data_IF_230401240073
#
_entry.id   IF_230401240073
#
_cell.length_a   1.000
_cell.length_b   1.000
_cell.length_c   1.000
_cell.angle_alpha   90.00
_cell.angle_beta   90.00
_cell.angle_gamma   90.00
#
_symmetry.space_group_name_H-M   'P 1'
#
loop_
_entity.id
_entity.type
_entity.pdbx_description
1 polymer ?
#
# COMPACT_ATOMS: atom_id res chain seq x y z
N UNK A 1 9.91 25.64 -8.67
CA UNK A 1 11.09 26.30 -8.58
C UNK A 1 12.56 25.22 -8.13
N UNK A 2 13.09 25.31 -8.24
CA UNK A 2 14.68 24.52 -7.88
C UNK A 2 13.95 23.90 -6.16
N UNK A 3 14.13 25.13 -5.09
CA UNK A 3 13.75 25.06 -3.91
C UNK A 3 12.52 23.88 -3.50
N UNK A 4 11.48 24.16 -4.14
CA UNK A 4 10.67 23.59 -3.63
C UNK A 4 11.06 21.69 -4.50
N UNK A 5 11.29 21.59 -5.76
CA UNK A 5 12.11 20.26 -5.82
C UNK A 5 13.40 20.10 -5.31
N UNK A 6 14.32 20.42 -4.14
CA UNK A 6 15.07 19.70 -3.34
C UNK A 6 14.23 19.82 -2.12
N UNK A 7 13.30 20.23 -1.56
CA UNK A 7 12.36 20.54 0.11
C UNK A 7 11.88 19.18 -0.45
N UNK A 8 11.40 19.03 -1.21
CA UNK A 8 10.43 17.64 -2.07
C UNK A 8 11.45 16.30 -1.55
N UNK A 9 12.60 16.02 -2.45
CA UNK A 9 13.43 15.14 -2.54
C UNK A 9 14.05 15.11 -1.39
N UNK A 10 14.43 15.74 -0.58
CA UNK A 10 14.77 15.50 1.20
C UNK A 10 13.56 14.72 2.37
N UNK A 11 12.49 15.59 1.90
CA UNK A 11 11.07 14.86 2.64
C UNK A 11 11.19 13.65 2.06
N UNK A 12 11.53 13.42 0.76
CA UNK A 12 10.89 11.62 0.15
C UNK A 12 11.89 11.14 0.73
N UNK A 13 12.90 11.22 0.76
CA UNK A 13 14.50 10.16 1.09
C UNK A 13 14.06 10.28 2.85
N UNK A 14 13.66 11.14 3.72
CA UNK A 14 13.47 10.89 4.92
C UNK A 14 12.04 9.81 5.20
N UNK A 15 11.27 10.10 4.14
CA UNK A 15 10.37 9.22 4.84
C UNK A 15 10.50 7.73 4.10
N UNK A 16 11.25 7.60 3.21
CA UNK A 16 11.87 6.10 2.50
C UNK A 16 12.71 5.73 3.65
N UNK A 17 13.84 6.18 3.84
CA UNK A 17 14.80 6.19 5.24
C UNK A 17 13.61 5.21 6.23
N UNK A 18 12.40 5.95 6.65
CA UNK A 18 11.46 5.85 7.59
C UNK A 18 10.50 4.53 7.49
N UNK A 19 10.19 4.41 6.47
CA UNK A 19 9.58 3.61 5.66
C UNK A 19 10.08 2.16 6.08
N UNK A 20 11.61 1.99 5.09
CA UNK A 20 12.78 0.92 5.79
C UNK A 20 12.75 0.50 6.69
N UNK A 21 13.16 1.21 7.64
CA UNK A 21 13.18 0.76 9.58
C UNK A 21 11.74 0.52 9.81
N UNK A 22 10.82 0.83 9.28
CA UNK A 22 9.12 0.30 9.65
C UNK A 22 9.24 -1.34 9.40
N UNK A 23 9.77 -1.34 7.37
CA UNK A 23 9.50 -2.77 7.25
C UNK A 23 10.59 -3.49 7.94
N UNK A 24 11.66 -3.28 8.18
CA UNK A 24 12.85 -4.16 8.82
C UNK A 24 11.79 -4.70 10.34
N UNK A 25 11.75 -3.12 10.88
CA UNK A 25 11.35 -3.88 12.50
C UNK A 25 9.99 -4.49 12.53
N UNK A 26 9.24 -4.45 11.70
CA UNK A 26 7.59 -5.09 11.72
C UNK A 26 7.51 -6.42 11.20
N UNK A 27 6.81 -7.39 11.71
CA UNK A 27 6.48 -8.69 11.69
C UNK A 27 5.19 -8.82 11.30
N UNK A 28 4.17 -8.47 11.69
CA UNK A 28 3.39 -8.17 11.15
C UNK A 28 2.86 -6.84 10.12
N UNK A 29 2.10 -7.13 8.90
CA UNK A 29 1.82 -5.85 7.89
C UNK A 29 0.28 -6.15 7.45
N UNK A 30 -0.39 -5.18 7.79
CA UNK A 30 -1.78 -4.96 6.99
C UNK A 30 -1.29 -3.59 5.52
N UNK A 31 -1.95 -4.50 4.61
CA UNK A 31 -2.18 -3.66 3.48
C UNK A 31 -3.50 -3.33 2.96
N UNK A 32 -3.76 -1.98 3.05
CA UNK A 32 -5.71 -1.80 2.93
C UNK A 32 -5.93 -0.80 1.57
N UNK A 33 -6.64 -0.82 0.72
CA UNK A 33 -6.99 0.09 -0.17
C UNK A 33 -8.30 0.26 -0.35
N UNK A 34 -8.55 1.20 -1.71
CA UNK A 34 -9.88 1.74 -1.52
C UNK A 34 -11.13 1.35 -1.87
N UNK A 35 -12.50 1.28 -1.60
CA UNK A 35 -13.48 0.99 -1.84
C UNK A 35 -13.90 1.00 -3.37
N UNK A 36 -14.08 -0.25 -3.76
CA UNK A 36 -14.53 -0.70 -5.23
C UNK A 36 -12.93 -1.27 -5.84
N UNK A 37 -12.32 -1.58 -5.23
CA UNK A 37 -10.75 -1.60 -5.75
C UNK A 37 -10.69 -1.61 -7.66
N UNK A 38 -9.80 -0.91 -7.83
CA UNK A 38 -9.35 -1.21 -9.82
C UNK A 38 -8.10 -2.04 -9.58
N UNK A 39 -7.84 -1.51 -10.65
CA UNK A 39 -6.28 -2.46 -11.10
C UNK A 39 -5.07 -1.94 -10.46
N UNK A 40 -5.04 -0.30 -10.24
CA UNK A 40 -3.91 0.15 -9.89
C UNK A 40 -4.13 -0.05 -8.11
N UNK A 41 -5.67 -0.22 -7.66
CA UNK A 41 -5.48 -0.27 -6.37
C UNK A 41 -4.89 -2.32 -6.02
N UNK A 42 -5.44 -3.23 -6.67
CA UNK A 42 -5.21 -4.39 -6.27
C UNK A 42 -3.42 -4.54 -6.94
N UNK A 43 -3.63 -3.98 -7.91
CA UNK A 43 -1.85 -4.02 -8.48
C UNK A 43 -0.84 -3.53 -7.57
N UNK A 44 -0.91 -2.45 -7.12
CA UNK A 44 -0.07 -1.76 -6.28
C UNK A 44 0.00 -2.55 -4.89
N UNK A 45 -1.11 -2.91 -4.71
CA UNK A 45 -1.31 -3.93 -2.81
C UNK A 45 -0.82 -5.30 -3.21
N UNK A 46 -1.04 -5.96 -3.99
CA UNK A 46 0.01 -7.14 -4.30
C UNK A 46 1.31 -7.39 -3.95
N UNK A 47 1.78 -6.12 -5.30
CA UNK A 47 2.81 -6.08 -5.42
C UNK A 47 3.65 -5.34 -4.27
N UNK A 48 3.39 -4.68 -3.24
CA UNK A 48 3.96 -4.70 -2.22
C UNK A 48 4.08 -5.83 -1.11
N UNK A 49 2.29 -7.24 -1.61
CA UNK A 49 2.48 -7.99 -0.44
C UNK A 49 3.54 -8.76 -0.88
N UNK A 50 3.72 -8.90 -2.33
CA UNK A 50 4.79 -9.97 -2.82
C UNK A 50 6.10 -10.03 -2.12
N UNK A 51 6.49 -8.07 -2.19
CA UNK A 51 8.20 -8.14 -1.68
C UNK A 51 8.02 -8.31 -0.40
N UNK A 52 7.00 -7.96 0.51
CA UNK A 52 7.24 -7.98 2.05
C UNK A 52 7.48 -9.79 2.16
N UNK A 53 6.35 -10.25 1.64
CA UNK A 53 6.19 -11.43 2.29
C UNK A 53 7.32 -12.32 1.55
N UNK A 54 8.54 -12.15 0.27
CA UNK A 54 10.01 -12.32 0.23
C UNK A 54 10.42 -11.85 1.53
N UNK A 55 10.64 -10.79 2.02
CA UNK A 55 11.09 -10.48 2.84
C UNK A 55 10.63 -11.22 4.11
N UNK A 56 10.41 -12.35 4.49
CA UNK A 56 9.99 -13.04 5.44
C UNK A 56 8.77 -12.67 6.42
N UNK A 57 8.06 -11.28 5.95
CA UNK A 57 7.18 -10.90 6.99
C UNK A 57 5.54 -11.27 6.68
N UNK A 58 4.89 -11.89 7.84
CA UNK A 58 3.33 -12.09 7.40
C UNK A 58 2.63 -10.61 7.27
N UNK A 59 2.31 -10.98 5.89
CA UNK A 59 1.38 -9.47 5.44
C UNK A 59 0.21 -9.86 4.76
N UNK A 60 -1.29 -8.96 5.14
CA UNK A 60 -2.36 -9.55 4.70
C UNK A 60 -2.36 -7.88 3.79
N UNK A 61 -3.44 -8.47 2.98
CA UNK A 61 -4.28 -7.71 2.26
C UNK A 61 -5.87 -7.46 2.62
N UNK A 62 -6.36 -6.24 2.86
CA UNK A 62 -7.82 -6.35 3.58
C UNK A 62 -8.46 -5.07 2.63
N UNK A 63 -9.20 -5.63 2.01
CA UNK A 63 -10.00 -4.54 0.51
C UNK A 63 -11.22 -4.35 1.40
N UNK A 64 -11.96 -3.14 0.63
CA UNK A 64 -13.28 -2.70 1.64
C UNK A 64 -14.73 -3.78 1.51
N UNK A 65 -14.80 -4.03 0.07
CA UNK A 65 -15.96 -4.78 -0.19
C UNK A 65 -14.94 -5.55 -1.96
N UNK A 66 -16.14 -6.12 -2.57
CA UNK A 66 -15.37 -7.00 -3.67
C UNK A 66 -14.94 -5.85 -4.72
N UNK A 67 -14.09 -5.93 -5.29
CA UNK A 67 -13.24 -6.20 -6.62
C UNK A 67 -13.39 -6.66 -7.83
N UNK A 68 -13.89 -6.47 -9.13
CA UNK A 68 -13.36 -7.07 -10.42
C UNK A 68 -12.98 -8.69 -10.40
N UNK A 69 -14.13 -9.54 -11.01
CA UNK A 69 -13.61 -10.57 -11.33
C UNK A 69 -12.31 -10.70 -12.48
N UNK A 70 -12.29 -9.96 -13.24
CA UNK A 70 -10.89 -9.54 -14.70
C UNK A 70 -9.96 -9.60 -13.53
N UNK A 71 -9.70 -9.00 -11.96
CA UNK A 71 -8.62 -8.96 -11.49
C UNK A 71 -8.15 -10.17 -10.47
N UNK A 72 -8.97 -11.37 -10.47
CA UNK A 72 -8.82 -12.45 -9.70
C UNK A 72 -7.45 -13.41 -10.20
N UNK A 73 -7.51 -13.32 -11.30
CA UNK A 73 -6.09 -14.16 -12.19
C UNK A 73 -4.49 -13.76 -11.59
N UNK A 74 -4.60 -12.51 -10.84
CA UNK A 74 -3.32 -12.00 -10.68
C UNK A 74 -2.76 -12.72 -9.44
N UNK A 75 -1.23 -13.26 -9.11
CA UNK A 75 -0.94 -13.85 -8.34
C UNK A 75 -1.19 -13.15 -6.78
N UNK A 76 -1.84 -13.92 -5.62
CA UNK A 76 -2.41 -13.76 -4.18
C UNK A 76 -3.82 -12.85 -4.25
N UNK A 77 -4.20 -13.14 -5.64
CA UNK A 77 -5.62 -12.03 -5.75
C UNK A 77 -6.47 -12.70 -4.95
N UNK A 78 -6.06 -14.33 -4.62
CA UNK A 78 -7.31 -15.25 -4.19
C UNK A 78 -7.44 -14.97 -2.35
N UNK A 79 -6.05 -14.98 -1.86
CA UNK A 79 -5.72 -14.56 -0.04
C UNK A 79 -6.51 -13.26 0.38
N UNK A 80 -6.59 -12.07 -0.81
CA UNK A 80 -7.38 -10.65 -0.31
C UNK A 80 -8.81 -10.91 0.34
N UNK A 81 -8.62 -10.45 1.41
CA UNK A 81 -9.44 -10.52 2.85
C UNK A 81 -10.71 -9.22 2.48
N UNK A 82 -11.99 -9.79 2.17
CA UNK A 82 -12.80 -8.86 2.57
C UNK A 82 -13.35 -8.02 3.55
N UNK A 83 -13.26 -7.04 3.72
CA UNK A 83 -14.17 -6.64 5.07
C UNK A 83 -15.25 -6.63 5.12
N UNK A 84 -16.05 -6.11 4.20
CA UNK A 84 -17.61 -6.37 4.19
C UNK A 84 -17.99 -7.61 4.52
N UNK A 85 -17.31 -8.96 4.51
CA UNK A 85 -17.36 -10.61 4.36
C UNK A 85 -17.07 -10.86 6.12
N UNK A 86 -15.70 -10.02 6.04
CA UNK A 86 -15.35 -11.07 7.29
C UNK A 86 -14.31 -10.14 8.38
N UNK A 87 -15.35 -9.05 8.43
CA UNK A 87 -15.44 -7.64 9.85
C UNK A 87 -14.53 -7.75 10.93
N UNK A 88 -14.89 -8.85 11.66
CA UNK A 88 -14.45 -9.29 12.50
C UNK A 88 -13.15 -9.61 12.77
N UNK A 89 -12.61 -10.67 11.86
CA UNK A 89 -11.57 -11.01 11.53
C UNK A 89 -9.93 -9.94 11.03
N UNK A 90 -11.25 -9.21 10.07
CA UNK A 90 -10.11 -7.86 9.81
C UNK A 90 -9.88 -6.70 10.63
N UNK A 91 -10.70 -6.60 11.61
CA UNK A 91 -10.47 -6.09 12.31
C UNK A 91 -9.47 -6.18 13.45
N UNK A 92 -9.44 -7.59 13.65
CA UNK A 92 -8.41 -8.18 14.64
C UNK A 92 -7.14 -8.53 14.05
N UNK A 93 -6.33 -8.64 12.41
CA UNK A 93 -5.74 -8.30 12.07
C UNK A 93 -5.04 -6.90 11.60
N UNK A 94 -5.69 -6.01 11.82
CA UNK A 94 -5.79 -4.39 11.85
C UNK A 94 -5.30 -3.78 12.87
N UNK A 95 -6.18 -4.70 14.20
CA UNK A 95 -5.59 -4.17 15.48
C UNK A 95 -4.49 -4.74 16.34
N UNK A 96 -3.81 -6.24 15.58
CA UNK A 96 -2.17 -6.89 15.96
C UNK A 96 -1.57 -6.27 14.63
N UNK A 97 -1.66 -5.56 13.82
CA UNK A 97 -0.40 -5.18 12.88
C UNK A 97 0.17 -4.24 13.63
N UNK A 98 1.20 -4.59 13.35
CA UNK A 98 2.76 -3.11 13.43
C UNK A 98 2.86 -2.02 12.65
N UNK A 99 2.13 -2.52 11.67
CA UNK A 99 2.16 -1.38 10.76
C UNK A 99 1.06 -1.65 9.75
N UNK A 100 0.13 -0.35 9.43
CA UNK A 100 -0.58 -0.37 8.17
C UNK A 100 -0.35 0.64 7.00
N UNK A 101 -0.21 -0.60 5.54
CA UNK A 101 0.60 0.16 4.85
C UNK A 101 -1.20 0.55 3.49
N UNK A 102 -1.58 2.33 3.55
CA UNK A 102 -2.61 2.87 2.97
C UNK A 102 -2.13 2.82 1.30
N UNK A 103 -2.70 2.14 0.36
CA UNK A 103 -2.32 2.45 -1.02
C UNK A 103 -3.27 2.86 -1.96
N UNK A 104 -3.38 3.72 -2.77
CA UNK A 104 -4.44 4.42 -3.59
C UNK A 104 -5.55 5.13 -3.22
N UNK A 105 -5.11 5.54 -2.09
CA UNK A 105 -5.67 6.53 -1.25
C UNK A 105 -5.77 7.43 -0.70
N UNK A 106 -6.33 8.94 -0.72
CA UNK A 106 -5.59 9.79 0.21
C UNK A 106 -6.45 9.85 1.16
N UNK A 107 -7.47 9.62 1.86
CA UNK A 107 -8.22 10.26 2.56
C UNK A 107 -9.18 9.19 3.45
N UNK A 108 -9.52 8.59 4.94
CA UNK A 108 -10.11 7.69 5.10
C UNK A 108 -11.71 7.01 4.47
N UNK A 109 -12.19 8.41 4.47
CA UNK A 109 -13.43 8.62 3.83
C UNK A 109 -13.53 7.31 2.15
N UNK A 110 -12.29 7.36 2.15
CA UNK A 110 -12.23 5.92 0.32
C UNK A 110 -12.31 4.74 1.02
N UNK A 111 -12.41 4.21 2.30
CA UNK A 111 -12.41 3.03 3.24
C UNK A 111 -13.36 2.59 3.45
N UNK A 112 -14.56 3.78 3.30
CA UNK A 112 -15.83 3.38 3.83
C UNK A 112 -16.27 2.62 5.62
N UNK A 113 -16.69 1.54 5.35
CA UNK A 113 -16.84 1.05 6.83
C UNK A 113 -16.01 0.45 7.61
N UNK A 114 -14.52 0.56 6.59
CA UNK A 114 -12.87 0.12 7.06
C UNK A 114 -12.28 1.57 7.85
N UNK A 115 -13.34 2.85 7.56
CA UNK A 115 -12.08 3.84 8.40
C UNK A 115 -11.87 3.89 9.76
N UNK A 116 -12.63 3.64 10.43
CA UNK A 116 -12.71 3.78 11.77
C UNK A 116 -11.93 2.58 12.51
N UNK A 117 -12.05 1.40 11.80
CA UNK A 117 -10.90 0.11 12.34
C UNK A 117 -9.37 0.69 11.86
N UNK A 118 -9.26 1.59 10.75
CA UNK A 118 -7.97 1.48 10.56
C UNK A 118 -7.74 3.12 11.26
N UNK A 119 -8.72 3.88 11.77
CA UNK A 119 -7.66 5.09 11.99
C UNK A 119 -7.86 4.89 13.94
N UNK A 120 -8.42 3.93 14.15
CA UNK A 120 -8.56 3.47 15.66
C UNK A 120 -7.25 2.12 16.31
N UNK A 121 -7.21 1.86 15.22
CA UNK A 121 -5.50 0.86 15.26
C UNK A 121 -4.49 1.18 15.64
N UNK A 122 -3.57 0.81 16.94
CA UNK A 122 -2.74 1.10 17.18
C UNK A 122 -1.32 0.82 16.31
N UNK A 123 -1.34 0.49 15.54
CA UNK A 123 -0.40 0.41 14.04
C UNK A 123 0.41 1.48 13.71
N UNK A 124 1.63 1.64 13.20
CA UNK A 124 1.76 3.09 12.19
C UNK A 124 1.36 2.63 10.87
N UNK A 125 1.36 4.03 10.59
CA UNK A 125 0.16 3.69 9.21
C UNK A 125 1.33 4.94 8.07
N UNK A 126 1.12 4.08 7.64
CA UNK A 126 1.80 4.99 6.08
C UNK A 126 0.94 5.35 5.20
N UNK A 127 1.06 6.03 4.41
CA UNK A 127 0.34 6.40 3.37
C UNK A 127 1.36 6.09 1.41
N UNK A 128 1.06 5.25 0.38
CA UNK A 128 1.83 5.23 -0.33
C UNK A 128 0.40 5.64 -1.86
N UNK A 129 0.42 7.10 -2.20
CA UNK A 129 -0.65 7.81 -3.29
C UNK A 129 -0.20 8.51 -3.96
N UNK A 130 -0.94 8.33 -5.33
CA UNK A 130 -0.82 9.50 -6.42
C UNK A 130 -1.80 10.49 -6.33
N UNK A 131 -2.25 10.82 -5.58
CA UNK A 131 -4.14 11.42 -5.85
C UNK A 131 -3.71 12.77 -5.00
N UNK A 132 -4.51 13.71 -5.41
CA UNK A 132 -4.29 15.06 -4.91
C UNK A 132 -4.68 15.11 -3.02
N UNK A 133 -3.81 16.41 -2.64
CA UNK A 133 -4.52 16.52 -1.61
C UNK A 133 -4.69 15.77 0.07
N UNK A 134 -3.61 14.58 0.09
CA UNK A 134 -3.62 13.55 1.21
C UNK A 134 -3.76 14.42 2.14
N UNK A 135 -5.07 13.45 3.16
CA UNK A 135 -4.90 13.60 4.60
C UNK A 135 -3.84 13.36 5.26
N UNK A 136 -3.89 14.18 6.75
CA UNK A 136 -2.62 13.79 7.75
C UNK A 136 -2.90 12.98 8.60
N UNK A 137 -3.94 11.64 8.22
CA UNK A 137 -4.39 10.22 9.67
C UNK A 137 -2.64 9.41 9.14
N UNK A 138 -1.80 9.44 8.49
CA UNK A 138 -0.84 8.82 8.55
C UNK A 138 0.68 9.72 8.92
N UNK A 139 1.39 9.00 9.67
CA UNK A 139 2.61 9.23 10.04
C UNK A 139 3.78 9.71 8.69
N UNK A 140 3.93 8.30 7.73
CA UNK A 140 4.69 8.46 6.81
C UNK A 140 3.50 8.49 5.50
N UNK A 141 3.74 9.76 4.79
CA UNK A 141 3.10 9.78 3.52
C UNK A 141 4.18 10.06 2.00
N UNK A 142 4.37 9.36 1.24
CA UNK A 142 4.45 9.18 0.52
C UNK A 142 3.14 9.55 -0.90
N UNK A 143 3.55 10.47 -0.78
CA UNK A 143 2.34 11.00 -2.28
C UNK A 143 2.75 12.05 -3.71
N UNK A 144 2.85 11.39 -4.82
CA UNK A 144 3.26 11.86 -5.50
C UNK A 144 2.59 12.04 -6.85
N UNK A 145 1.54 12.99 -6.94
CA UNK A 145 0.39 13.18 -8.06
C UNK A 145 1.01 13.62 -9.24
N UNK A 146 2.35 13.59 -10.01
CA UNK A 146 3.07 13.17 -11.04
C UNK A 146 3.06 11.90 -11.64
N UNK A 147 2.99 10.96 -10.67
CA UNK A 147 3.36 9.39 -11.08
C UNK A 147 1.74 9.00 -11.17
N UNK A 148 1.89 7.90 -12.60
CA UNK A 148 1.04 7.74 -13.22
C UNK A 148 0.20 6.74 -12.72
N UNK A 149 0.22 6.06 -11.39
CA UNK A 149 -0.12 5.36 -10.26
C UNK A 149 0.52 4.57 -9.55
N UNK A 150 0.11 4.14 -8.31
CA UNK A 150 0.02 4.19 -7.22
C UNK A 150 1.25 2.62 -7.04
N UNK A 151 1.08 1.70 -8.37
CA UNK A 151 1.81 0.82 -8.53
C UNK A 151 3.16 0.98 -8.93
N UNK A 152 2.93 2.36 -9.92
CA UNK A 152 4.80 2.52 -9.90
C UNK A 152 5.21 3.27 -8.67
N UNK A 153 4.38 4.09 -8.23
CA UNK A 153 5.12 4.18 -6.59
C UNK A 153 6.02 3.44 -6.05
N UNK A 154 4.77 1.89 -5.84
CA UNK A 154 5.61 0.93 -4.72
C UNK A 154 6.22 0.26 -5.47
N UNK A 155 6.71 0.46 -6.89
CA UNK A 155 7.82 -0.57 -7.42
C UNK A 155 9.18 0.07 -7.35
N UNK A 156 8.89 1.89 -7.37
CA UNK A 156 9.96 2.85 -7.23
C UNK A 156 10.08 2.12 -5.72
N UNK A 157 9.86 2.36 -5.05
CA UNK A 157 10.00 2.24 -3.44
C UNK A 157 10.64 1.22 -3.57
N UNK A 158 10.48 -0.15 -3.82
CA UNK A 158 11.08 -1.22 -3.39
C UNK A 158 12.44 -1.32 -3.94
N UNK A 159 12.95 -0.17 -5.48
CA UNK A 159 14.02 -0.13 -5.99
C UNK A 159 14.80 0.96 -5.26
N UNK A 160 14.41 2.17 -4.83
CA UNK A 160 14.93 3.36 -4.06
C UNK A 160 15.27 2.40 -2.56
N UNK A 161 14.70 1.59 -1.70
CA UNK A 161 15.04 0.40 -0.85
C UNK A 161 16.03 -0.02 -0.76
N UNK A 162 16.86 -0.75 -2.28
CA UNK A 162 17.71 -1.52 -2.66
C UNK A 162 17.45 -2.99 -2.96
N UNK A 163 16.28 -3.04 -3.41
CA UNK A 163 15.88 -4.30 -3.42
C UNK A 163 15.29 -4.75 -4.83
N UNK A 164 15.48 -3.95 -5.81
CA UNK A 164 15.54 -4.82 -6.95
C UNK A 164 15.62 -5.57 -7.40
N UNK A 165 16.46 -6.67 -6.93
CA UNK A 165 17.06 -7.88 -7.54
C UNK A 165 16.15 -8.95 -6.69
N UNK A 166 15.46 -8.50 -5.69
CA UNK A 166 14.38 -9.45 -4.67
C UNK A 166 13.14 -9.14 -5.25
N UNK A 167 12.47 -8.37 -6.29
CA UNK A 167 11.11 -8.57 -6.65
C UNK A 167 11.32 -9.59 -7.31
N UNK A 168 9.93 -10.15 -6.85
CA UNK A 168 10.00 -11.75 -7.75
C UNK A 168 9.15 -11.23 -8.85
N UNK A 169 8.92 -12.21 -9.89
CA UNK A 169 8.33 -12.29 -10.91
C UNK A 169 6.88 -11.47 -10.79
N UNK A 170 6.37 -12.47 -9.85
CA UNK A 170 4.72 -12.23 -9.56
C UNK A 170 4.14 -10.89 -9.20
N UNK A 171 5.64 -10.49 -7.88
CA UNK A 171 5.76 -8.79 -7.80
C UNK A 171 4.94 -7.45 -8.66
N UNK A 172 6.92 -8.17 -9.40
CA UNK A 172 6.85 -7.33 -10.78
C UNK A 172 6.21 -7.18 -11.44
N UNK A 173 4.68 -8.36 -11.88
CA UNK A 173 3.88 -8.52 -12.97
C UNK A 173 2.30 -7.20 -12.08
N UNK A 174 2.21 -8.06 -10.91
CA UNK A 174 1.40 -7.07 -10.04
C UNK A 174 2.08 -5.67 -10.11
N UNK A 175 2.95 -5.24 -10.14
CA UNK A 175 3.33 -3.40 -10.56
C UNK A 175 3.05 -2.94 -11.76
N UNK A 176 3.72 -3.38 -13.06
CA UNK A 176 3.79 -3.56 -14.12
C UNK A 176 2.82 -3.57 -14.85
N UNK A 177 1.88 -4.60 -14.78
CA UNK A 177 0.48 -4.41 -15.58
C UNK A 177 -0.38 -3.42 -15.25
N UNK A 178 -0.39 -2.77 -15.03
CA UNK A 178 -1.41 -1.61 -14.13
C UNK A 178 -0.75 -0.25 -14.33
N UNK A 179 0.28 0.18 -14.91
CA UNK A 179 1.35 0.99 -14.88
C UNK A 179 0.72 1.99 -16.21
N UNK A 180 0.03 0.90 -16.91
CA UNK A 180 0.25 1.48 -18.76
C UNK A 180 -1.32 1.96 -18.57
N UNK A 181 -2.42 1.95 -18.26
CA UNK A 181 -3.90 2.23 -17.95
C UNK A 181 -4.40 3.04 -17.13
N UNK A 182 -3.36 4.05 -17.09
CA UNK A 182 -3.73 5.64 -16.36
C UNK A 182 -3.80 6.52 -16.92
#
# INVERSE_FOLDING_TARGET
SIRRQRQMCIRDRANIDHAEKWFERADKIVIVTHVSPDGDAIGSSLGLWHFLESQEKTVNVIVPNAFPDFLRWMPGAKDIIRYDKYTEFANKLLNEADVICCLDFNALSRIDAMADAVAQSPARKMMIDHHLNPEAFCRIIISHPEISSTSELVFRLICRLGYFEDITKEGAECCLLYTSDA
#
